data_IF_405983418065
#
_entry.id   IF_405983418065
#
_cell.length_a   1.000
_cell.length_b   1.000
_cell.length_c   1.000
_cell.angle_alpha   90.00
_cell.angle_beta   90.00
_cell.angle_gamma   90.00
#
_symmetry.space_group_name_H-M   'P 1'
#
loop_
_entity.id
_entity.type
_entity.pdbx_description
1 polymer ?
#
# COMPACT_ATOMS: atom_id res chain seq x y z
N UNK A 1 -2.03 28.78 -5.37
CA UNK A 1 -1.19 28.09 -6.16
C UNK A 1 -0.53 29.27 -7.13
N UNK A 2 1.18 29.62 -7.36
CA UNK A 2 1.87 30.08 -8.71
C UNK A 2 1.56 29.66 -9.63
N UNK A 3 1.73 30.57 -10.48
CA UNK A 3 1.75 29.70 -12.12
C UNK A 3 2.88 28.62 -12.55
N UNK A 4 4.14 28.90 -11.88
CA UNK A 4 5.12 27.53 -12.04
C UNK A 4 4.03 26.29 -11.42
N UNK A 5 3.91 26.15 -10.14
CA UNK A 5 2.96 25.48 -9.53
C UNK A 5 1.60 24.61 -10.74
N UNK A 6 1.41 25.43 -11.14
CA UNK A 6 0.11 25.30 -11.58
C UNK A 6 0.40 24.30 -13.67
N UNK A 7 1.47 24.75 -13.74
CA UNK A 7 2.29 24.34 -14.84
C UNK A 7 2.68 23.06 -14.74
N UNK A 8 3.01 22.58 -13.43
CA UNK A 8 4.08 21.45 -13.00
C UNK A 8 2.79 20.54 -12.63
N UNK A 9 1.76 21.25 -12.39
CA UNK A 9 0.73 20.02 -12.10
C UNK A 9 0.42 19.62 -13.40
N UNK A 10 -0.04 20.57 -14.69
CA UNK A 10 -0.69 20.24 -15.87
C UNK A 10 0.19 19.33 -16.18
N UNK A 11 1.66 19.48 -16.41
CA UNK A 11 2.79 18.40 -17.09
C UNK A 11 2.50 16.93 -16.41
N UNK A 12 2.49 17.07 -14.88
CA UNK A 12 2.33 15.79 -13.84
C UNK A 12 1.14 15.19 -14.23
N UNK A 13 -0.14 15.77 -14.17
CA UNK A 13 -1.76 15.50 -14.37
C UNK A 13 -2.09 15.29 -15.73
N UNK A 14 -1.00 15.66 -17.16
CA UNK A 14 -1.21 15.18 -18.40
C UNK A 14 -2.24 15.71 -18.71
N UNK A 15 -2.54 17.16 -18.10
CA UNK A 15 -4.13 17.95 -18.34
C UNK A 15 -3.33 19.18 -19.62
N UNK A 16 -4.56 19.15 -20.47
CA UNK A 16 -3.95 20.65 -21.39
C UNK A 16 -4.29 21.78 -20.59
N UNK A 17 -5.67 21.60 -19.67
CA UNK A 17 -5.84 23.33 -19.47
C UNK A 17 -6.02 22.95 -17.80
N UNK A 18 -6.44 24.14 -17.29
CA UNK A 18 -5.86 24.05 -15.69
C UNK A 18 -7.18 23.52 -14.99
N UNK A 19 -7.14 22.34 -14.53
CA UNK A 19 -8.53 21.94 -14.02
C UNK A 19 -8.94 22.58 -12.62
N UNK A 20 -10.39 22.66 -12.76
CA UNK A 20 -10.83 23.91 -11.62
C UNK A 20 -10.83 23.08 -10.53
N UNK A 21 -11.58 23.35 -9.21
CA UNK A 21 -11.12 22.64 -7.64
C UNK A 21 -11.48 21.02 -7.82
N UNK A 22 -12.63 20.96 -8.64
CA UNK A 22 -13.52 19.45 -7.90
C UNK A 22 -13.10 18.48 -9.11
N UNK A 23 -12.32 18.99 -10.30
CA UNK A 23 -11.35 18.42 -11.52
C UNK A 23 -10.35 17.85 -10.70
N UNK A 24 -9.30 18.92 -10.21
CA UNK A 24 -8.51 18.60 -9.52
C UNK A 24 -8.44 17.78 -8.43
N UNK A 25 -9.67 17.40 -7.33
CA UNK A 25 -9.93 16.26 -6.86
C UNK A 25 -9.65 14.75 -7.16
N UNK A 26 -10.63 15.36 -8.39
CA UNK A 26 -10.57 13.75 -8.78
C UNK A 26 -9.33 13.33 -9.59
N UNK A 27 -8.84 13.82 -10.26
CA UNK A 27 -7.51 13.82 -10.85
C UNK A 27 -6.45 12.85 -9.28
N UNK A 28 -6.54 14.23 -8.34
CA UNK A 28 -5.39 13.61 -7.58
C UNK A 28 -6.30 12.34 -6.81
N UNK A 29 -7.66 12.18 -6.25
CA UNK A 29 -7.73 10.76 -5.67
C UNK A 29 -7.48 9.60 -6.95
N UNK A 30 -7.85 9.77 -8.03
CA UNK A 30 -7.05 9.06 -9.20
C UNK A 30 -5.79 8.54 -9.43
N UNK A 31 -4.69 9.45 -9.21
CA UNK A 31 -3.14 9.35 -9.67
C UNK A 31 -2.82 8.88 -7.81
N UNK A 32 -3.32 9.49 -6.67
CA UNK A 32 -3.22 8.25 -5.08
C UNK A 32 -3.74 7.36 -5.52
N UNK A 33 -4.76 6.52 -6.37
CA UNK A 33 -4.94 4.98 -6.94
C UNK A 33 -4.28 4.01 -7.27
N UNK A 34 -3.74 5.21 -8.64
CA UNK A 34 -2.67 4.47 -9.16
C UNK A 34 -1.44 4.18 -8.56
N UNK A 35 -0.74 5.29 -7.71
CA UNK A 35 0.55 5.40 -7.07
C UNK A 35 0.61 4.27 -6.21
N UNK A 36 -1.07 3.47 -5.11
CA UNK A 36 -0.76 2.46 -4.12
C UNK A 36 -0.84 1.19 -5.05
N UNK A 37 -1.44 1.28 -6.09
CA UNK A 37 -1.81 -0.28 -7.18
C UNK A 37 0.18 -0.06 -7.84
N UNK A 38 0.57 0.78 -7.99
CA UNK A 38 2.10 0.55 -8.03
C UNK A 38 2.93 0.37 -7.34
N UNK A 39 2.90 0.47 -6.24
CA UNK A 39 3.41 0.36 -4.79
C UNK A 39 3.29 -0.84 -4.88
N UNK A 40 2.15 -1.56 -4.74
CA UNK A 40 1.89 -2.79 -4.48
C UNK A 40 2.37 -4.29 -5.31
N UNK A 41 2.15 -3.68 -6.63
CA UNK A 41 3.35 -4.19 -7.84
C UNK A 41 4.37 -4.32 -7.68
N UNK A 42 4.90 -2.91 -7.00
CA UNK A 42 6.30 -3.14 -7.16
C UNK A 42 6.79 -3.79 -6.07
N UNK A 43 6.09 -4.01 -4.75
CA UNK A 43 6.91 -4.86 -3.81
C UNK A 43 6.73 -6.17 -3.71
N UNK A 44 5.51 -6.32 -5.12
CA UNK A 44 5.07 -8.60 -5.54
C UNK A 44 6.23 -8.61 -7.01
N UNK A 45 6.51 -7.27 -7.35
CA UNK A 45 8.04 -8.09 -8.21
C UNK A 45 9.45 -7.73 -7.58
N UNK A 46 9.31 -6.84 -6.61
CA UNK A 46 10.55 -7.05 -5.33
C UNK A 46 10.91 -8.63 -4.84
N UNK A 47 9.65 -8.81 -4.13
CA UNK A 47 9.76 -10.07 -3.39
C UNK A 47 10.14 -10.93 -4.30
N UNK A 48 9.32 -10.80 -5.41
CA UNK A 48 9.87 -12.30 -6.52
C UNK A 48 10.88 -11.92 -6.53
N UNK A 49 11.63 -11.11 -7.08
CA UNK A 49 13.53 -11.13 -7.59
C UNK A 49 13.90 -11.51 -6.25
N UNK A 50 13.78 -11.32 -5.27
CA UNK A 50 14.48 -12.01 -4.06
C UNK A 50 14.38 -12.88 -3.79
N UNK A 51 13.49 -13.74 -3.96
CA UNK A 51 13.26 -15.41 -3.99
C UNK A 51 14.36 -16.05 -5.50
N UNK A 52 13.80 -15.23 -6.61
CA UNK A 52 14.86 -16.14 -7.65
C UNK A 52 16.16 -15.65 -8.06
N UNK A 53 16.58 -14.59 -6.83
CA UNK A 53 17.81 -14.37 -6.45
C UNK A 53 18.64 -15.50 -5.38
N UNK A 54 17.68 -15.77 -4.49
CA UNK A 54 18.13 -16.73 -3.32
C UNK A 54 17.97 -18.45 -4.61
N UNK A 55 17.41 -18.22 -5.40
CA UNK A 55 17.09 -19.72 -5.92
C UNK A 55 18.59 -19.93 -6.88
N UNK A 56 18.97 -18.46 -7.86
CA UNK A 56 20.26 -18.66 -8.62
C UNK A 56 21.36 -18.52 -7.22
N UNK A 57 21.13 -18.30 -5.86
CA UNK A 57 22.45 -17.61 -5.60
C UNK A 57 23.05 -16.54 -5.90
N UNK A 58 22.18 -15.45 -5.76
CA UNK A 58 22.73 -14.25 -6.94
C UNK A 58 21.74 -13.14 -6.60
N UNK A 59 22.80 -11.96 -6.21
CA UNK A 59 22.22 -10.92 -5.81
C UNK A 59 21.63 -9.83 -6.83
N UNK A 60 20.20 -9.77 -7.78
CA UNK A 60 20.69 -8.73 -8.77
C UNK A 60 20.69 -7.44 -8.26
N UNK A 61 21.11 -6.61 -9.22
CA UNK A 61 21.26 -5.16 -9.36
C UNK A 61 19.50 -4.43 -8.89
N UNK A 62 18.13 -5.25 -9.63
CA UNK A 62 16.80 -4.97 -9.35
C UNK A 62 17.06 -5.25 -7.78
N UNK A 63 17.47 -6.48 -7.19
CA UNK A 63 16.72 -6.41 -5.94
C UNK A 63 17.64 -5.68 -4.49
N UNK A 64 18.72 -5.22 -4.96
CA UNK A 64 19.20 -4.44 -4.11
C UNK A 64 18.78 -2.83 -4.88
N UNK A 65 18.67 -2.64 -5.95
CA UNK A 65 17.92 -0.89 -5.83
C UNK A 65 16.81 -1.02 -5.65
N UNK A 66 16.11 -1.89 -5.79
CA UNK A 66 14.37 -1.84 -5.21
C UNK A 66 14.27 -1.64 -3.78
N UNK A 67 15.18 -2.68 -2.82
CA UNK A 67 15.30 -2.24 -1.47
C UNK A 67 15.60 -1.05 -1.33
N UNK A 68 16.60 -0.23 -1.92
CA UNK A 68 17.01 1.12 -2.01
C UNK A 68 15.97 2.01 -1.82
N UNK A 69 14.96 2.00 -3.22
CA UNK A 69 13.78 2.78 -3.54
C UNK A 69 12.87 2.50 -2.24
N UNK A 70 12.33 1.41 -1.85
CA UNK A 70 11.69 0.74 -0.45
C UNK A 70 12.28 1.88 0.34
N UNK A 71 13.57 2.06 0.48
CA UNK A 71 13.85 2.85 1.89
C UNK A 71 13.65 4.31 1.38
N UNK A 72 13.78 4.98 0.42
CA UNK A 72 13.96 6.20 0.10
C UNK A 72 12.33 6.73 0.29
N UNK A 73 11.53 5.73 -0.60
CA UNK A 73 10.08 5.69 -0.31
C UNK A 73 9.37 5.90 1.03
N UNK A 74 9.79 5.25 2.10
CA UNK A 74 9.62 5.28 3.16
C UNK A 74 10.33 6.52 4.40
N UNK A 75 11.10 6.82 4.29
CA UNK A 75 11.96 8.11 4.23
C UNK A 75 11.18 9.54 3.85
N UNK A 76 10.48 9.64 2.46
CA UNK A 76 10.19 10.53 2.19
C UNK A 76 8.46 10.87 2.50
N UNK A 77 7.73 9.41 3.00
CA UNK A 77 6.31 8.99 3.59
C UNK A 77 6.80 9.74 5.17
N UNK A 78 7.88 9.57 5.91
CA UNK A 78 7.57 9.97 7.45
C UNK A 78 8.31 11.49 7.44
N UNK A 79 8.84 11.81 6.59
CA UNK A 79 8.92 13.37 6.51
C UNK A 79 7.74 13.64 5.79
N UNK A 80 6.85 13.84 5.02
CA UNK A 80 5.96 14.13 4.33
C UNK A 80 4.86 13.82 5.62
N UNK A 81 4.47 13.13 6.39
CA UNK A 81 3.87 12.91 8.06
C UNK A 81 3.75 14.33 9.29
N UNK A 82 4.94 14.88 8.71
CA UNK A 82 5.01 15.76 9.73
C UNK A 82 4.67 17.07 9.17
N UNK A 83 4.11 17.13 7.67
CA UNK A 83 3.94 18.45 6.86
C UNK A 83 2.18 17.93 6.49
N UNK A 84 2.09 17.13 6.68
CA UNK A 84 0.39 16.96 6.23
C UNK A 84 -1.03 16.97 7.38
N UNK A 85 -1.89 17.60 7.11
CA UNK A 85 -3.37 16.77 8.62
C UNK A 85 -3.51 15.58 7.95
N UNK A 86 -3.77 14.79 8.86
CA UNK A 86 -3.99 13.21 8.88
C UNK A 86 -5.40 13.39 8.51
N UNK A 87 -5.92 12.86 7.28
CA UNK A 87 -6.56 12.59 6.62
C UNK A 87 -8.07 11.60 7.68
N UNK A 88 -8.94 12.66 8.36
CA UNK A 88 -9.60 12.15 9.38
C UNK A 88 -11.03 11.82 8.40
N UNK A 89 -11.74 10.47 8.93
CA UNK A 89 -12.75 10.04 8.39
C UNK A 89 -13.97 10.13 9.35
N UNK A 90 -14.26 11.66 9.41
CA UNK A 90 -15.22 11.36 10.94
C UNK A 90 -16.79 11.29 10.44
N UNK A 91 -17.37 10.47 11.05
CA UNK A 91 -18.55 9.68 11.00
C UNK A 91 -19.62 10.22 12.60
N UNK A 92 -20.88 10.79 11.82
CA UNK A 92 -21.66 11.64 13.03
C UNK A 92 -22.83 10.46 13.61
N UNK A 93 -22.56 9.53 12.66
CA UNK A 93 -23.62 8.04 13.23
C UNK A 93 -22.68 6.99 13.03
N UNK A 94 -23.18 6.07 14.46
CA UNK A 94 -23.19 5.33 14.91
C UNK A 94 -23.07 4.06 14.17
N UNK A 95 -24.14 3.34 13.58
CA UNK A 95 -24.12 2.80 12.67
C UNK A 95 -23.66 2.64 11.35
N UNK A 96 -23.52 3.84 10.73
CA UNK A 96 -22.53 3.97 9.71
C UNK A 96 -21.16 4.08 10.04
N UNK A 97 -20.28 4.19 11.28
CA UNK A 97 -19.17 3.78 12.08
C UNK A 97 -18.86 2.85 11.85
N UNK A 98 -19.42 1.74 12.78
CA UNK A 98 -19.94 0.39 12.85
C UNK A 98 -19.82 -0.06 11.13
N UNK A 99 -20.28 -0.06 10.19
CA UNK A 99 -19.82 -0.47 8.53
C UNK A 99 -19.22 -0.58 8.01
N UNK A 100 -18.65 0.93 8.28
CA UNK A 100 -17.57 2.00 7.63
C UNK A 100 -15.91 0.75 7.58
N UNK A 101 -15.79 0.64 9.23
CA UNK A 101 -14.88 -0.04 9.77
C UNK A 101 -14.88 -1.88 9.38
N UNK A 102 -16.16 -2.51 9.24
CA UNK A 102 -16.24 -3.62 8.76
C UNK A 102 -16.30 -3.63 7.53
N UNK A 103 -16.77 -2.96 6.49
CA UNK A 103 -15.95 -2.95 5.26
C UNK A 103 -14.69 -2.44 5.17
N UNK A 104 -14.09 -1.48 5.69
CA UNK A 104 -12.14 -0.82 5.63
C UNK A 104 -11.90 -2.84 6.07
N UNK A 105 -12.35 -3.53 6.86
CA UNK A 105 -11.79 -4.98 7.79
C UNK A 105 -11.94 -5.70 6.88
N UNK A 106 -12.47 -5.98 5.82
CA UNK A 106 -13.18 -7.47 5.09
C UNK A 106 -12.32 -6.61 3.37
N UNK A 107 -12.10 -5.41 3.22
CA UNK A 107 -11.02 -5.03 1.98
C UNK A 107 -9.77 -5.53 2.90
N UNK A 108 -9.16 -5.94 3.59
CA UNK A 108 -7.95 -5.88 4.33
C UNK A 108 -7.71 -7.29 4.59
N UNK A 109 -9.13 -7.70 4.57
CA UNK A 109 -8.91 -9.42 4.88
C UNK A 109 -8.74 -10.19 3.45
N UNK A 110 -9.70 -9.74 2.40
CA UNK A 110 -9.23 -9.86 1.19
C UNK A 110 -7.91 -10.28 0.58
N UNK A 111 -7.35 -8.96 0.67
CA UNK A 111 -5.86 -8.38 0.76
C UNK A 111 -4.86 -9.31 1.44
N UNK A 112 -5.23 -9.71 2.15
CA UNK A 112 -4.61 -10.55 3.05
C UNK A 112 -4.94 -12.50 2.12
N UNK A 113 -5.98 -12.51 1.98
CA UNK A 113 -5.39 -13.87 1.35
C UNK A 113 -4.76 -13.88 -0.01
N UNK A 114 -5.06 -12.58 -0.86
CA UNK A 114 -4.36 -12.26 -1.74
C UNK A 114 -3.12 -12.64 -1.39
N UNK A 115 -2.37 -11.96 -0.75
CA UNK A 115 -1.16 -11.14 -0.53
C UNK A 115 -0.42 -13.50 -0.18
N UNK A 116 -0.91 -13.98 0.67
CA UNK A 116 -0.96 -15.46 1.19
C UNK A 116 -0.56 -16.48 0.24
N UNK A 117 -1.61 -16.42 -0.79
CA UNK A 117 -2.17 -17.18 -1.88
C UNK A 117 -0.45 -16.42 -2.95
N UNK A 118 -0.16 -15.23 -3.10
CA UNK A 118 0.90 -14.99 -3.87
C UNK A 118 2.33 -15.31 -3.49
N UNK A 119 2.44 -14.85 -1.78
CA UNK A 119 3.88 -15.60 -1.35
C UNK A 119 4.04 -17.34 -1.45
N UNK A 120 2.93 -18.00 -1.56
CA UNK A 120 3.23 -19.13 -1.39
C UNK A 120 3.43 -20.14 -2.62
N UNK A 121 2.96 -19.03 -3.35
CA UNK A 121 3.33 -19.48 -5.14
C UNK A 121 4.40 -18.98 -5.40
N UNK A 122 4.81 -17.88 -5.13
CA UNK A 122 6.27 -17.59 -5.67
C UNK A 122 7.46 -17.92 -4.75
N UNK A 123 7.47 -18.62 -3.63
CA UNK A 123 8.29 -19.38 -3.04
C UNK A 123 8.33 -20.98 -3.37
N UNK A 124 7.69 -21.17 -3.76
CA UNK A 124 7.40 -22.98 -4.04
C UNK A 124 7.33 -23.25 -5.45
N UNK A 125 6.95 -22.48 -6.55
CA UNK A 125 6.51 -22.52 -7.99
C UNK A 125 7.07 -21.65 -8.50
N UNK A 126 6.93 -20.25 -8.26
CA UNK A 126 7.25 -19.46 -9.60
C UNK A 126 9.01 -18.87 -9.47
N UNK A 127 9.24 -18.90 -8.17
CA UNK A 127 11.11 -18.35 -8.41
C UNK A 127 11.63 -19.69 -8.43
N UNK A 128 11.34 -21.03 -7.72
CA UNK A 128 12.20 -22.22 -8.38
C UNK A 128 11.98 -22.49 -9.88
N UNK A 129 11.20 -22.25 -10.31
CA UNK A 129 10.80 -22.57 -12.34
C UNK A 129 11.32 -21.85 -12.97
N UNK A 130 11.39 -20.76 -12.61
CA UNK A 130 11.92 -19.06 -12.91
C UNK A 130 13.51 -19.30 -13.56
N UNK A 131 14.17 -20.38 -11.85
CA UNK A 131 15.12 -20.62 -11.46
C UNK A 131 16.01 -21.83 -12.18
N UNK A 132 14.96 -22.38 -13.22
CA UNK A 132 15.48 -24.10 -13.03
C UNK A 132 15.66 -25.07 -12.40
N UNK A 133 14.84 -24.83 -11.64
CA UNK A 133 14.78 -25.71 -10.38
C UNK A 133 13.78 -26.38 -9.98
N UNK A 134 13.35 -27.84 -9.13
CA UNK A 134 12.13 -28.31 -9.39
C UNK A 134 11.08 -27.46 -8.05
N UNK A 135 10.24 -27.93 -8.49
CA UNK A 135 9.27 -27.36 -7.61
C UNK A 135 9.74 -27.34 -6.16
N UNK A 136 9.71 -26.61 -5.12
CA UNK A 136 10.10 -27.00 -4.08
C UNK A 136 9.10 -26.39 -2.93
N UNK A 137 8.05 -28.17 -2.91
CA UNK A 137 7.23 -28.05 -1.81
C UNK A 137 7.72 -28.12 -0.30
N UNK A 138 8.41 -28.51 -0.36
CA UNK A 138 9.00 -28.10 1.31
C UNK A 138 9.10 -26.95 1.92
N UNK A 139 9.33 -25.77 1.15
CA UNK A 139 8.95 -24.56 1.80
C UNK A 139 7.73 -24.19 2.08
N UNK A 140 6.54 -24.55 1.59
CA UNK A 140 5.24 -24.35 2.01
C UNK A 140 5.28 -24.89 3.56
N UNK A 141 6.17 -25.66 4.25
CA UNK A 141 5.74 -25.88 6.14
C UNK A 141 7.14 -25.04 6.42
N UNK A 142 8.31 -24.24 5.71
CA UNK A 142 9.19 -23.68 6.27
C UNK A 142 8.69 -22.39 6.90
N UNK A 143 8.98 -22.21 8.35
CA UNK A 143 8.58 -20.94 9.02
C UNK A 143 9.36 -19.38 8.48
N UNK A 144 10.26 -19.90 8.19
CA UNK A 144 10.84 -18.67 7.74
C UNK A 144 9.76 -18.07 6.05
N UNK A 145 9.34 -19.08 5.54
CA UNK A 145 7.98 -18.32 4.50
C UNK A 145 7.06 -17.76 5.18
N UNK A 146 6.50 -17.32 6.44
CA UNK A 146 5.36 -17.39 7.24
C UNK A 146 5.62 -16.00 8.01
N UNK A 147 7.08 -15.65 7.85
CA UNK A 147 7.53 -14.45 8.40
C UNK A 147 6.74 -13.01 8.03
N UNK A 148 6.76 -12.96 6.14
CA UNK A 148 5.61 -12.19 5.57
C UNK A 148 4.52 -12.20 5.74
N UNK A 149 4.18 -13.25 5.94
CA UNK A 149 2.38 -13.50 6.30
C UNK A 149 1.98 -12.82 7.55
N UNK A 150 3.11 -13.12 8.60
CA UNK A 150 2.44 -12.87 10.17
C UNK A 150 2.58 -11.04 10.03
N UNK A 151 3.81 -10.20 9.62
CA UNK A 151 3.68 -8.64 9.41
C UNK A 151 2.24 -8.40 8.40
N UNK A 152 1.84 -9.13 7.40
CA UNK A 152 0.57 -8.71 6.56
C UNK A 152 -0.91 -8.83 7.79
N UNK A 153 -0.71 -9.62 8.21
CA UNK A 153 -1.56 -10.58 9.40
C UNK A 153 -1.58 -9.36 10.05
N UNK A 154 -0.57 -8.72 10.85
CA UNK A 154 0.02 -7.73 12.07
C UNK A 154 -1.34 -6.32 11.30
N UNK A 155 -0.80 -5.74 10.20
CA UNK A 155 -1.34 -4.65 9.61
C UNK A 155 -2.72 -4.85 9.32
N UNK A 156 -3.14 -6.32 9.08
CA UNK A 156 -4.82 -6.45 9.09
C UNK A 156 -5.61 -6.51 9.72
N UNK A 157 -5.19 -6.80 11.32
CA UNK A 157 -5.71 -7.03 12.35
C UNK A 157 -5.96 -5.36 12.67
N UNK A 158 -4.63 -4.45 12.69
CA UNK A 158 -4.84 -2.73 13.29
C UNK A 158 -5.99 -2.40 12.87
N UNK A 159 -6.54 -1.51 13.74
CA UNK A 159 -7.68 -1.13 13.58
C UNK A 159 -7.14 0.30 12.54
N UNK A 160 -8.50 0.26 11.64
CA UNK A 160 -8.35 1.86 10.80
C UNK A 160 -8.01 3.12 12.01
N UNK A 161 -6.93 3.55 11.92
CA UNK A 161 -7.32 5.04 12.52
C UNK A 161 -6.98 5.99 12.35
N UNK A 162 -7.95 6.31 11.03
CA UNK A 162 -8.41 7.44 10.29
C UNK A 162 -9.79 7.28 10.74
N UNK A 163 -10.61 6.68 11.12
CA UNK A 163 -11.99 6.57 11.42
C UNK A 163 -12.46 6.76 12.95
N UNK A 164 -12.94 8.16 12.86
CA UNK A 164 -13.31 8.87 14.39
C UNK A 164 -14.88 8.94 13.92
N UNK A 165 -15.08 8.29 15.50
CA UNK A 165 -17.00 8.87 15.61
C UNK A 165 -16.45 10.64 16.11
N UNK A 166 -17.55 11.24 16.03
CA UNK A 166 -17.68 12.88 16.52
C UNK A 166 -19.28 12.53 16.87
N UNK A 167 -19.14 12.78 18.73
CA UNK A 167 -20.13 12.52 19.40
C UNK A 167 -20.79 13.98 19.15
N UNK A 168 -22.05 14.36 18.84
CA UNK A 168 -22.76 15.19 19.15
C UNK A 168 -22.63 16.33 19.93
N UNK A 169 -22.47 15.99 21.26
CA UNK A 169 -22.23 16.61 22.55
C UNK A 169 -20.88 17.47 22.39
N UNK A 170 -19.97 16.95 21.89
CA UNK A 170 -18.97 18.11 21.95
C UNK A 170 -18.94 18.92 21.20
N UNK A 171 -20.12 19.41 20.11
CA UNK A 171 -19.86 20.64 19.15
C UNK A 171 -21.49 21.23 19.51
N UNK A 172 -21.75 20.70 21.29
CA UNK A 172 -22.68 21.87 21.47
C UNK A 172 -22.29 22.52 22.73
N UNK A 173 -20.90 22.00 23.19
CA UNK A 173 -20.29 22.49 24.66
C UNK A 173 -18.47 22.70 24.23
N UNK A 174 -18.33 23.67 23.91
CA UNK A 174 -17.42 24.47 23.61
C UNK A 174 -17.73 25.69 22.47
N UNK A 175 -17.86 27.17 23.13
CA UNK A 175 -16.91 27.82 23.58
C UNK A 175 -15.48 27.88 23.51
#
# INVERSE_FOLDING_TARGET
MNNKDKWLYQRFAGTTNYPDEYQRHEIDKLLAKLSIISLYIFLALLYLSIFFDIERSFISPFSIGGIILIIILACRMSMSHIAADALTIEVTDKETYHQTLKNSRNKRIIFLILAIIYILLVNSVIAPMLAGNAINVERLTDLNTFFPVLVIAIFTITKDSRVKLIDQKETYDGK
#
